data_IF_814542056067
#
_entry.id   IF_814542056067
#
_cell.length_a   1.000
_cell.length_b   1.000
_cell.length_c   1.000
_cell.angle_alpha   90.00
_cell.angle_beta   90.00
_cell.angle_gamma   90.00
#
_symmetry.space_group_name_H-M   'P 1'
#
loop_
_entity.id
_entity.type
_entity.pdbx_description
1 polymer ?
#
# COMPACT_ATOMS: atom_id res chain seq x y z
N UNK A 1 -18.41 7.26 -3.60
CA UNK A 1 -17.57 7.40 -2.89
C UNK A 1 -16.38 8.07 -3.69
N UNK A 2 -15.69 8.82 -3.25
CA UNK A 2 -13.94 9.09 -4.03
C UNK A 2 -12.91 8.88 -3.89
N UNK A 3 -12.13 8.50 -4.61
CA UNK A 3 -10.73 7.72 -4.45
C UNK A 3 -9.58 8.68 -5.16
N UNK A 4 -8.85 8.94 -4.22
CA UNK A 4 -7.70 9.86 -4.49
C UNK A 4 -6.46 9.07 -4.92
N UNK A 5 -6.47 9.29 -5.93
CA UNK A 5 -5.14 8.06 -6.57
C UNK A 5 -3.61 8.43 -6.23
N UNK A 6 -2.47 7.86 -7.01
CA UNK A 6 -1.50 8.09 -6.94
C UNK A 6 -0.53 9.35 -6.03
N UNK A 7 -1.10 8.53 -4.72
CA UNK A 7 -0.35 8.86 -3.13
C UNK A 7 0.44 7.79 -2.95
N UNK A 8 2.22 8.52 -3.07
CA UNK A 8 3.07 7.57 -3.00
C UNK A 8 4.30 8.81 -2.62
N UNK A 9 5.81 8.06 -2.27
CA UNK A 9 6.57 9.55 -1.08
C UNK A 9 6.73 10.63 -2.48
N UNK A 10 6.74 10.39 -3.36
CA UNK A 10 6.89 11.53 -4.53
C UNK A 10 5.66 12.71 -4.90
N UNK A 11 4.74 11.95 -4.28
CA UNK A 11 3.36 13.02 -4.29
C UNK A 11 3.96 14.52 -4.15
N UNK A 12 3.05 15.36 -4.95
CA UNK A 12 3.24 16.70 -4.33
C UNK A 12 2.44 17.33 -2.89
N UNK A 13 2.91 17.49 -2.38
CA UNK A 13 2.27 17.90 -0.85
C UNK A 13 1.58 19.19 -1.19
N UNK A 14 1.70 20.11 -1.59
CA UNK A 14 1.24 21.31 -1.85
C UNK A 14 -0.10 21.00 -3.01
N UNK A 15 0.03 20.49 -4.20
CA UNK A 15 -1.04 19.87 -4.77
C UNK A 15 -2.35 19.02 -3.79
N UNK A 16 -2.16 18.11 -3.08
CA UNK A 16 -2.67 17.54 -1.80
C UNK A 16 -3.57 18.03 -1.08
N UNK A 17 -2.56 19.12 -0.13
CA UNK A 17 -2.92 20.06 0.28
C UNK A 17 -4.41 20.56 0.14
N UNK A 18 -4.00 21.41 -1.03
CA UNK A 18 -5.46 21.97 -1.88
C UNK A 18 -6.69 21.13 -1.74
N UNK A 19 -6.46 20.02 -2.24
CA UNK A 19 -7.59 18.86 -3.04
C UNK A 19 -7.95 18.58 -1.58
N UNK A 20 -6.99 18.49 -0.38
CA UNK A 20 -7.80 18.02 0.99
C UNK A 20 -8.86 18.97 1.21
N UNK A 21 -8.28 20.25 1.42
CA UNK A 21 -9.02 21.74 1.80
C UNK A 21 -10.27 21.47 0.97
N UNK A 22 -10.17 21.36 -0.01
CA UNK A 22 -11.28 21.76 -1.35
C UNK A 22 -12.60 20.44 -0.72
N UNK A 23 -12.00 19.13 -0.48
CA UNK A 23 -13.18 18.66 0.01
C UNK A 23 -13.22 18.84 0.91
N UNK A 24 -12.76 19.09 1.91
CA UNK A 24 -13.29 19.12 4.09
C UNK A 24 -14.13 19.97 3.15
N UNK A 25 -14.04 21.88 2.96
CA UNK A 25 -14.65 23.18 2.70
C UNK A 25 -16.42 22.00 2.10
N UNK A 26 -16.29 20.86 1.63
CA UNK A 26 -17.29 20.50 0.69
C UNK A 26 -17.92 19.20 1.54
N UNK A 27 -17.23 19.16 2.97
CA UNK A 27 -17.78 18.09 3.63
C UNK A 27 -18.01 16.69 3.23
N UNK A 28 -16.67 15.97 2.17
CA UNK A 28 -16.85 14.98 1.23
C UNK A 28 -15.88 14.16 1.76
N UNK A 29 -16.62 12.84 2.37
CA UNK A 29 -15.52 11.82 2.72
C UNK A 29 -14.38 11.28 1.37
N UNK A 30 -13.22 10.96 1.16
CA UNK A 30 -12.72 10.53 0.52
C UNK A 30 -11.85 9.02 0.83
N UNK A 31 -10.90 8.49 -0.14
CA UNK A 31 -10.56 7.32 0.35
C UNK A 31 -9.02 7.90 -0.39
N UNK A 32 -7.97 7.66 0.57
CA UNK A 32 -6.21 8.11 0.19
C UNK A 32 -5.74 6.61 -0.11
N UNK A 33 -5.68 6.39 -1.38
CA UNK A 33 -4.82 5.13 -2.08
C UNK A 33 -3.71 5.61 -1.91
N UNK A 34 -2.95 5.20 -0.86
CA UNK A 34 -1.90 4.93 -0.28
C UNK A 34 -0.62 3.97 -0.52
N UNK A 35 0.09 4.50 -0.70
CA UNK A 35 1.56 3.30 -1.60
C UNK A 35 2.57 3.70 -0.24
N UNK A 36 3.10 2.52 0.18
CA UNK A 36 4.44 3.10 1.83
C UNK A 36 5.65 3.41 1.10
N UNK A 37 5.73 2.98 -0.78
CA UNK A 37 7.29 3.17 -0.82
C UNK A 37 6.75 3.20 -2.53
N UNK A 38 8.06 3.99 -3.05
CA UNK A 38 7.93 4.23 -4.55
C UNK A 38 9.58 3.48 -4.86
N UNK A 39 9.79 3.07 -5.97
CA UNK A 39 10.30 2.08 -7.09
C UNK A 39 10.93 3.63 -8.40
N UNK A 40 12.06 3.90 -8.14
CA UNK A 40 12.64 4.72 -9.46
C UNK A 40 12.96 4.14 -10.30
N UNK A 41 12.42 3.85 -11.65
CA UNK A 41 12.39 2.75 -12.78
C UNK A 41 13.81 2.69 -13.18
N UNK A 42 14.55 3.97 -13.69
CA UNK A 42 15.91 3.89 -14.13
C UNK A 42 16.88 3.57 -13.00
N UNK A 43 16.83 4.06 -11.80
CA UNK A 43 17.83 4.08 -10.97
C UNK A 43 17.65 2.70 -9.97
N UNK A 44 16.67 1.96 -9.94
CA UNK A 44 16.13 0.74 -9.15
C UNK A 44 15.86 1.53 -7.62
N UNK A 45 15.95 2.44 -7.31
CA UNK A 45 16.73 3.16 -5.96
C UNK A 45 14.86 3.10 -5.61
N UNK A 46 14.66 2.58 -4.25
CA UNK A 46 13.13 2.70 -3.45
C UNK A 46 13.41 3.97 -2.68
N UNK A 47 12.68 4.84 -2.41
CA UNK A 47 11.80 6.10 -1.44
C UNK A 47 10.83 5.83 -0.88
N UNK A 48 11.01 6.08 0.62
CA UNK A 48 10.13 5.41 1.65
C UNK A 48 9.19 6.69 1.94
N UNK A 49 7.87 6.45 1.93
CA UNK A 49 7.09 7.44 2.93
C UNK A 49 7.35 7.97 4.62
N UNK A 50 8.15 7.02 5.23
CA UNK A 50 8.85 6.86 6.39
C UNK A 50 9.44 8.48 6.29
N UNK A 51 10.38 8.46 4.91
CA UNK A 51 11.40 9.94 4.87
C UNK A 51 11.08 11.18 4.54
N UNK A 52 9.67 10.95 4.11
CA UNK A 52 8.96 12.10 3.87
C UNK A 52 8.04 12.88 5.07
N UNK A 53 8.37 13.81 5.60
CA UNK A 53 7.90 13.97 6.76
C UNK A 53 6.71 15.10 6.88
N UNK A 54 6.74 16.03 5.49
CA UNK A 54 5.94 17.05 5.15
C UNK A 54 4.59 16.49 4.66
N UNK A 55 4.43 15.04 3.76
CA UNK A 55 3.96 14.57 3.43
C UNK A 55 2.97 13.70 4.10
N UNK A 56 4.01 12.92 5.14
CA UNK A 56 3.12 12.21 6.42
C UNK A 56 2.58 13.25 7.37
N UNK A 57 2.76 13.99 7.26
CA UNK A 57 2.00 14.81 8.41
C UNK A 57 0.66 15.61 7.97
N UNK A 58 0.72 15.58 6.49
CA UNK A 58 -0.65 15.85 5.43
C UNK A 58 -1.31 15.12 5.48
N UNK A 59 -0.73 13.89 5.59
CA UNK A 59 -1.96 12.61 4.83
C UNK A 59 -2.37 12.07 6.39
N UNK A 60 -1.77 12.60 7.47
CA UNK A 60 -2.32 12.21 9.29
C UNK A 60 -3.33 13.25 9.20
N UNK A 61 -3.20 14.31 8.82
CA UNK A 61 -4.14 15.28 9.12
C UNK A 61 -5.16 15.36 8.07
N UNK A 62 -4.57 14.43 7.09
CA UNK A 62 -6.16 14.18 6.09
C UNK A 62 -7.05 13.35 6.73
N UNK A 63 -6.63 12.09 7.05
CA UNK A 63 -6.91 10.93 8.25
C UNK A 63 -8.16 11.35 9.24
N UNK A 64 -7.69 12.14 10.27
CA UNK A 64 -8.05 12.74 11.54
C UNK A 64 -9.39 13.70 10.75
N UNK A 65 -9.28 14.75 10.05
CA UNK A 65 -10.44 15.10 9.44
C UNK A 65 -11.06 14.06 8.04
N UNK A 66 -11.29 14.08 7.04
CA UNK A 66 -12.72 13.18 6.11
C UNK A 66 -11.96 11.97 5.55
N UNK A 67 -10.63 11.87 5.53
CA UNK A 67 -9.63 10.89 4.54
C UNK A 67 -10.06 9.38 4.91
N UNK A 68 -9.73 8.35 4.28
CA UNK A 68 -9.55 6.94 5.03
C UNK A 68 -8.60 6.64 3.74
N UNK A 69 -7.34 6.28 4.58
CA UNK A 69 -6.04 5.23 4.33
C UNK A 69 -6.66 3.77 3.78
N UNK A 70 -6.57 3.90 2.76
CA UNK A 70 -6.38 2.70 1.82
C UNK A 70 -5.28 2.27 1.16
N UNK A 71 -4.83 0.78 1.79
CA UNK A 71 -3.27 0.59 1.56
C UNK A 71 -3.63 -0.39 -0.02
N UNK A 72 -2.66 0.37 -0.78
CA UNK A 72 -3.06 0.58 -2.22
C UNK A 72 -1.61 -0.34 -2.87
N UNK A 73 -1.58 -1.01 -2.21
CA UNK A 73 0.04 -2.01 -2.82
C UNK A 73 0.99 -1.64 -2.11
N UNK A 74 2.25 -2.29 -2.24
CA UNK A 74 3.33 -1.73 -1.42
C UNK A 74 4.29 -0.28 -2.41
N UNK A 75 4.43 -1.94 -3.06
CA UNK A 75 5.76 -0.43 -4.57
C UNK A 75 4.92 -0.61 -5.65
N UNK A 76 5.35 0.79 -6.14
CA UNK A 76 5.17 0.66 -7.85
C UNK A 76 6.14 -0.43 -8.49
N UNK A 77 5.72 -1.34 -9.41
CA UNK A 77 6.67 -2.33 -10.51
C UNK A 77 6.84 -1.60 -11.63
N UNK A 78 7.98 -1.36 -12.09
CA UNK A 78 8.36 -1.01 -13.76
C UNK A 78 7.09 -1.45 -14.98
N UNK A 79 7.52 -0.21 -15.79
CA UNK A 79 6.26 -0.61 -16.79
C UNK A 79 4.95 -0.66 -16.34
N UNK A 80 4.19 0.32 -15.40
CA UNK A 80 2.91 0.04 -15.22
C UNK A 80 2.19 -1.36 -15.27
N UNK A 81 2.68 -2.32 -14.74
CA UNK A 81 2.46 -3.59 -14.64
C UNK A 81 2.08 -3.90 -12.99
N UNK A 82 0.71 -4.41 -13.06
CA UNK A 82 0.38 -4.71 -11.50
C UNK A 82 1.19 -4.92 -10.60
N UNK A 83 0.95 -5.27 -9.16
CA UNK A 83 2.02 -5.43 -8.40
C UNK A 83 2.07 -7.29 -8.39
N UNK A 84 0.97 -7.55 -8.16
CA UNK A 84 0.29 -9.12 -7.82
C UNK A 84 -0.48 -9.89 -9.01
N UNK A 85 0.04 -9.19 -10.36
CA UNK A 85 -0.04 -9.70 -11.40
C UNK A 85 1.33 -9.52 -12.83
N UNK A 86 1.47 -10.41 -13.59
CA UNK A 86 2.86 -10.05 -14.31
C UNK A 86 1.84 -9.72 -15.61
N UNK A 87 1.83 -8.63 -16.09
CA UNK A 87 1.25 -8.24 -17.19
C UNK A 87 2.06 -8.34 -18.27
N UNK A 88 3.33 -8.85 -18.42
CA UNK A 88 3.69 -9.25 -19.66
C UNK A 88 3.41 -10.87 -20.26
N UNK A 89 3.81 -12.10 -19.56
CA UNK A 89 2.88 -13.12 -19.27
C UNK A 89 1.54 -13.34 -19.07
N UNK A 90 1.20 -12.35 -19.10
CA UNK A 90 -0.52 -12.28 -18.28
C UNK A 90 -0.83 -13.41 -17.22
N UNK A 91 0.05 -13.56 -15.93
CA UNK A 91 -0.36 -14.78 -15.27
C UNK A 91 0.06 -14.28 -13.86
N UNK A 92 -0.40 -15.10 -12.48
CA UNK A 92 -0.22 -14.40 -11.30
C UNK A 92 1.51 -14.04 -11.00
N UNK A 93 1.66 -13.03 -9.78
CA UNK A 93 2.93 -13.10 -9.61
C UNK A 93 3.60 -13.72 -8.30
N UNK A 94 5.02 -14.58 -8.79
CA UNK A 94 5.47 -15.46 -7.48
C UNK A 94 6.36 -14.95 -7.19
N UNK A 95 7.39 -13.99 -7.69
CA UNK A 95 8.78 -13.78 -7.74
C UNK A 95 8.81 -12.26 -8.17
N UNK A 96 10.22 -11.64 -7.57
CA UNK A 96 10.33 -10.13 -7.97
C UNK A 96 10.32 -10.30 -9.67
N UNK A 97 10.23 -8.89 -10.13
CA UNK A 97 9.87 -8.74 -11.65
C UNK A 97 11.55 -9.22 -12.52
N UNK A 98 12.23 -8.70 -12.04
CA UNK A 98 13.73 -9.44 -12.40
C UNK A 98 14.29 -10.91 -12.63
N UNK A 99 13.50 -11.72 -12.00
CA UNK A 99 13.10 -13.17 -11.81
C UNK A 99 12.41 -13.82 -11.99
N UNK A 100 11.34 -13.14 -13.92
CA UNK A 100 9.84 -13.41 -14.14
C UNK A 100 10.26 -14.75 -14.82
N UNK A 101 9.51 -15.41 -14.82
CA UNK A 101 9.66 -16.88 -15.97
C UNK A 101 7.92 -16.75 -16.17
N UNK A 102 7.73 -17.86 -17.32
CA UNK A 102 6.87 -18.31 -17.91
C UNK A 102 6.28 -19.33 -17.18
N UNK A 103 4.85 -19.49 -16.92
CA UNK A 103 4.31 -20.20 -16.49
C UNK A 103 4.17 -22.00 -17.52
N UNK A 104 4.71 -23.05 -17.07
CA UNK A 104 4.56 -24.02 -17.86
C UNK A 104 3.15 -24.79 -18.11
N UNK A 105 2.57 -24.87 -19.45
CA UNK A 105 1.45 -25.17 -19.30
C UNK A 105 1.31 -26.90 -19.20
N UNK A 106 0.23 -27.21 -18.54
CA UNK A 106 -0.65 -28.60 -18.39
C UNK A 106 0.35 -29.48 -19.82
N UNK A 107 0.40 -29.06 -21.03
CA UNK A 107 0.73 -29.68 -22.23
C UNK A 107 2.28 -29.98 -21.86
N UNK A 108 2.88 -29.54 -21.39
CA UNK A 108 4.56 -29.58 -21.06
C UNK A 108 5.00 -30.72 -20.60
N UNK A 109 3.86 -31.61 -19.81
CA UNK A 109 4.11 -32.43 -18.36
C UNK A 109 3.58 -33.74 -19.19
N UNK A 110 4.65 -34.96 -18.76
CA UNK A 110 3.98 -36.08 -19.01
C UNK A 110 2.92 -36.68 -18.55
N UNK A 111 2.17 -36.52 -17.04
CA UNK A 111 1.56 -36.84 -16.40
C UNK A 111 0.88 -35.50 -15.31
N UNK A 112 -0.36 -35.90 -15.35
CA UNK A 112 -1.39 -34.88 -14.66
C UNK A 112 -0.84 -34.31 -12.97
N UNK A 113 0.02 -35.63 -12.51
CA UNK A 113 0.59 -35.41 -11.03
C UNK A 113 1.67 -34.66 -10.57
N UNK A 114 2.98 -34.30 -12.17
CA UNK A 114 3.77 -33.66 -12.12
C UNK A 114 3.31 -31.87 -12.23
N UNK A 115 1.95 -31.93 -13.31
CA UNK A 115 1.99 -30.62 -13.77
C UNK A 115 1.00 -30.08 -12.02
N UNK A 116 0.35 -30.93 -11.22
CA UNK A 116 0.05 -30.55 -10.08
C UNK A 116 0.69 -30.18 -9.10
N UNK A 117 1.90 -30.86 -8.70
CA UNK A 117 2.90 -30.46 -7.94
C UNK A 117 3.81 -29.19 -8.34
N UNK A 118 4.26 -29.13 -9.58
CA UNK A 118 4.73 -27.45 -10.64
C UNK A 118 3.78 -26.56 -10.01
N UNK A 119 2.20 -26.73 -9.88
CA UNK A 119 1.33 -25.42 -9.53
C UNK A 119 1.40 -25.36 -7.93
N UNK A 120 0.93 -26.10 -7.41
CA UNK A 120 1.05 -26.01 -5.95
C UNK A 120 2.63 -25.36 -5.80
N UNK A 121 3.56 -25.50 -5.88
CA UNK A 121 4.61 -25.11 -5.73
C UNK A 121 4.91 -23.65 -6.25
N UNK A 122 3.89 -23.51 -7.52
CA UNK A 122 3.82 -22.11 -7.89
C UNK A 122 3.13 -21.26 -6.78
N UNK A 123 2.20 -21.94 -6.73
CA UNK A 123 1.01 -21.14 -6.00
C UNK A 123 2.08 -20.61 -3.98
N UNK A 124 2.45 -21.61 -3.86
CA UNK A 124 3.24 -21.73 -2.47
C UNK A 124 4.29 -19.79 -2.43
N UNK A 125 4.83 -20.23 -3.74
CA UNK A 125 5.90 -18.80 -4.05
C UNK A 125 4.86 -17.77 -4.17
N UNK A 126 3.74 -18.02 -4.73
CA UNK A 126 2.44 -16.53 -4.67
C UNK A 126 2.58 -16.02 -3.41
N UNK A 127 1.45 -17.41 -2.80
CA UNK A 127 1.14 -17.16 -1.12
C UNK A 127 1.86 -16.44 -0.91
N UNK A 128 4.07 -17.10 -0.45
CA UNK A 128 4.41 -15.59 0.59
C UNK A 128 5.23 -14.58 -0.24
N UNK A 129 5.04 -14.68 -1.93
CA UNK A 129 5.39 -12.94 -2.10
C UNK A 129 3.46 -12.06 -1.84
N UNK A 130 3.03 -12.72 -2.20
CA UNK A 130 1.52 -11.61 -1.70
C UNK A 130 1.74 -11.61 -0.23
N UNK A 131 1.91 -12.07 0.65
CA UNK A 131 1.53 -12.26 1.98
C UNK A 131 3.25 -11.35 2.57
N UNK A 132 4.00 -11.54 1.81
CA UNK A 132 5.19 -10.64 2.22
C UNK A 132 4.71 -9.27 1.90
N UNK A 133 4.52 -8.85 0.52
CA UNK A 133 4.15 -7.39 -0.13
C UNK A 133 2.48 -6.69 0.99
N UNK A 134 1.87 -7.19 1.62
CA UNK A 134 0.52 -6.82 1.95
C UNK A 134 1.10 -6.89 3.77
N UNK A 135 1.64 -7.29 4.14
CA UNK A 135 1.95 -7.34 5.45
C UNK A 135 2.46 -6.76 5.82
N UNK A 136 4.01 -6.22 4.65
CA UNK A 136 4.80 -5.31 5.01
C UNK A 136 4.52 -4.11 4.65
N UNK A 137 3.56 -3.96 3.72
CA UNK A 137 2.40 -2.27 3.48
C UNK A 137 2.21 -1.98 4.59
N UNK A 138 1.18 -2.67 5.20
CA UNK A 138 0.30 -2.55 6.40
C UNK A 138 1.27 -2.20 7.57
N UNK A 139 2.67 -3.03 8.12
CA UNK A 139 3.37 -2.34 8.77
C UNK A 139 4.19 -0.97 8.67
N UNK A 140 4.32 -1.00 7.55
CA UNK A 140 5.37 0.33 7.23
C UNK A 140 4.64 1.89 7.09
N UNK A 141 2.95 1.33 6.71
CA UNK A 141 1.92 2.68 7.13
C UNK A 141 1.63 2.59 8.76
N UNK A 142 1.45 1.59 9.77
CA UNK A 142 1.24 1.45 10.67
C UNK A 142 2.19 1.89 11.98
N UNK A 143 3.78 1.98 11.31
CA UNK A 143 4.69 2.94 11.97
C UNK A 143 4.89 3.99 11.91
N UNK A 144 4.38 4.87 11.17
CA UNK A 144 4.40 6.25 10.62
C UNK A 144 2.85 6.71 11.09
N UNK A 145 2.09 5.41 11.94
CA UNK A 145 0.36 6.26 12.35
C UNK A 145 -0.36 6.60 11.11
N UNK A 146 -0.27 6.06 9.93
CA UNK A 146 -1.17 5.63 8.92
C UNK A 146 -1.87 4.55 8.75
N UNK A 147 -3.07 4.58 9.25
CA UNK A 147 -4.65 3.73 9.64
C UNK A 147 -4.96 3.12 8.19
N UNK A 148 -4.91 2.12 7.83
CA UNK A 148 -5.54 1.19 6.48
C UNK A 148 -6.93 0.55 7.38
N UNK A 149 -7.97 0.59 6.51
CA UNK A 149 -9.01 -0.03 6.95
C UNK A 149 -9.66 -0.56 5.17
N UNK A 150 -8.91 -0.89 4.50
CA UNK A 150 -9.04 -1.29 3.43
C UNK A 150 -7.88 -1.65 2.61
N UNK A 151 -7.92 -2.67 1.41
CA UNK A 151 -6.71 -2.66 0.75
C UNK A 151 -7.58 -2.24 -0.90
N UNK A 152 -6.74 -2.44 -1.42
CA UNK A 152 -6.89 -2.56 -3.01
C UNK A 152 -5.37 -2.74 -3.23
N UNK A 153 -5.48 -3.43 -4.43
CA UNK A 153 -4.66 -4.35 -5.56
C UNK A 153 -4.19 -3.17 -6.79
N UNK A 154 -2.99 -3.08 -6.89
CA UNK A 154 -2.85 -2.11 -7.94
C UNK A 154 -2.81 -2.15 -9.59
N UNK A 155 -3.54 -0.92 -10.01
CA UNK A 155 -4.07 -1.40 -10.68
C UNK A 155 -5.27 -2.94 -10.83
N UNK A 156 -5.65 -3.01 -10.12
CA UNK A 156 -6.73 -4.57 -9.90
C UNK A 156 -6.74 -6.08 -10.16
N UNK A 157 -5.70 -5.94 -10.69
CA UNK A 157 -5.30 -7.33 -10.95
C UNK A 157 -4.69 -8.51 -9.81
N UNK A 158 -5.31 -9.27 -9.21
CA UNK A 158 -4.61 -10.27 -8.34
C UNK A 158 -5.07 -11.74 -9.20
N UNK A 159 -4.34 -12.71 -8.60
CA UNK A 159 -5.31 -14.42 -8.55
C UNK A 159 -6.28 -14.64 -7.24
N UNK A 160 -6.93 -15.74 -7.45
CA UNK A 160 -7.76 -16.46 -6.72
C UNK A 160 -7.00 -16.91 -5.55
N UNK A 161 -5.57 -17.02 -5.71
CA UNK A 161 -4.93 -17.31 -4.87
C UNK A 161 -4.53 -16.12 -3.72
N UNK A 162 -4.01 -14.76 -4.32
CA UNK A 162 -3.68 -13.44 -3.79
C UNK A 162 -5.11 -13.04 -3.33
N UNK A 163 -6.12 -13.31 -3.58
CA UNK A 163 -7.76 -12.58 -2.92
C UNK A 163 -7.52 -13.48 -1.31
N UNK A 164 -7.16 -15.10 -1.64
CA UNK A 164 -7.18 -15.71 -0.27
C UNK A 164 -6.25 -15.26 1.19
N UNK A 165 -4.85 -15.04 0.17
CA UNK A 165 -3.74 -14.27 0.64
C UNK A 165 -4.52 -13.10 1.62
N UNK A 166 -5.08 -12.02 1.04
CA UNK A 166 -5.74 -10.41 0.85
C UNK A 166 -6.50 -10.68 1.91
N UNK A 167 -7.36 -11.65 2.11
CA UNK A 167 -8.68 -12.28 2.75
C UNK A 167 -8.24 -11.89 4.41
N UNK A 168 -6.78 -12.66 4.33
CA UNK A 168 -6.49 -12.85 6.05
C UNK A 168 -5.88 -11.41 6.56
N UNK A 169 -5.87 -10.70 5.69
CA UNK A 169 -5.12 -9.14 6.73
C UNK A 169 -6.02 -8.23 6.27
N UNK A 170 -6.89 -8.21 5.57
CA UNK A 170 -8.41 -7.01 5.33
C UNK A 170 -9.67 -7.95 5.43
N UNK A 171 -11.11 -7.24 5.48
CA UNK A 171 -12.42 -7.32 5.61
C UNK A 171 -13.10 -7.01 3.90
N UNK A 172 -11.97 -5.95 3.35
CA UNK A 172 -13.17 -5.08 2.88
C UNK A 172 -11.72 -5.19 1.64
N UNK A 173 -12.16 -4.69 -0.13
CA UNK A 173 -11.22 -4.82 -0.77
C UNK A 173 -11.94 -3.28 -1.44
N UNK A 174 -11.03 -2.43 -2.01
CA UNK A 174 -11.77 -1.43 -2.58
C UNK A 174 -10.95 -1.33 -4.16
N UNK A 175 -11.71 -1.30 -5.06
CA UNK A 175 -11.50 -1.74 -6.36
C UNK A 175 -12.48 -2.74 -7.30
N UNK A 176 -11.70 -2.73 -8.74
CA UNK A 176 -12.33 -3.56 -9.34
C UNK A 176 -11.77 -5.21 -8.94
N UNK A 177 -12.62 -6.08 -9.24
CA UNK A 177 -11.98 -7.40 -9.53
C UNK A 177 -11.59 -8.05 -10.14
N UNK A 178 -10.28 -8.82 -10.17
CA UNK A 178 -10.10 -9.85 -11.55
C UNK A 178 -10.63 -11.46 -11.93
N UNK A 179 -11.54 -11.46 -12.58
CA UNK A 179 -12.57 -13.06 -12.27
C UNK A 179 -11.85 -14.24 -12.28
N UNK A 180 -10.87 -14.40 -13.28
CA UNK A 180 -10.09 -15.34 -13.69
C UNK A 180 -8.55 -15.23 -13.60
N UNK A 181 -7.79 -16.38 -13.29
CA UNK A 181 -6.42 -16.53 -13.12
C UNK A 181 -5.61 -16.53 -14.56
N UNK A 182 -6.42 -16.56 -15.16
CA UNK A 182 -5.67 -16.70 -17.03
C UNK A 182 -5.40 -15.39 -17.87
N UNK A 183 -5.80 -14.08 -17.14
CA UNK A 183 -6.01 -12.81 -17.94
C UNK A 183 -6.41 -11.87 -16.80
N UNK A 184 -5.56 -11.10 -16.66
CA UNK A 184 -6.12 -9.64 -16.37
C UNK A 184 -7.33 -8.93 -16.95
N UNK A 185 -7.42 -9.42 -18.06
CA UNK A 185 -8.36 -8.70 -18.86
C UNK A 185 -10.13 -8.83 -18.50
N UNK A 186 -9.86 -9.89 -17.51
CA UNK A 186 -11.41 -10.18 -16.80
C UNK A 186 -11.79 -9.20 -15.38
N UNK A 187 -10.96 -8.21 -15.28
CA UNK A 187 -11.23 -6.91 -14.81
C UNK A 187 -12.53 -6.37 -14.53
N UNK A 188 -13.54 -6.85 -13.37
CA UNK A 188 -14.99 -6.51 -13.82
C UNK A 188 -15.11 -5.49 -12.28
N UNK A 189 -15.93 -4.55 -12.59
CA UNK A 189 -16.67 -3.63 -11.64
C UNK A 189 -18.25 -4.17 -11.30
N UNK A 190 -18.57 -4.99 -10.02
CA UNK A 190 -19.70 -4.74 -9.97
C UNK A 190 -20.73 -3.67 -9.47
N UNK A 191 -21.74 -3.57 -10.03
CA UNK A 191 -22.41 -2.11 -9.98
C UNK A 191 -23.30 -1.94 -8.23
N UNK A 192 -22.72 -2.84 -7.18
CA UNK A 192 -22.92 -3.48 -6.33
C UNK A 192 -21.99 -3.55 -4.99
N UNK A 193 -22.26 -2.92 -4.01
CA UNK A 193 -21.41 -3.87 -3.07
C UNK A 193 -21.12 -5.34 -2.72
N UNK A 194 -20.59 -5.93 -3.17
CA UNK A 194 -20.43 -7.38 -3.02
C UNK A 194 -19.16 -8.61 -2.16
N UNK A 195 -19.70 -9.17 -1.64
CA UNK A 195 -18.76 -10.49 -0.81
C UNK A 195 -18.88 -11.93 -1.68
N UNK A 196 -18.81 -11.87 -3.04
CA UNK A 196 -18.53 -12.94 -3.55
C UNK A 196 -18.16 -14.07 -2.78
N UNK A 197 -18.29 -15.41 -3.14
CA UNK A 197 -17.38 -16.25 -2.16
C UNK A 197 -15.75 -16.82 -3.07
N UNK A 198 -16.02 -16.05 -3.67
CA UNK A 198 -14.36 -16.84 -5.41
C UNK A 198 -13.40 -15.46 -4.26
N UNK A 199 -14.50 -14.25 -3.74
CA UNK A 199 -13.58 -13.30 -2.56
C UNK A 199 -13.15 -13.65 -1.41
N UNK A 200 -13.57 -14.56 -0.76
CA UNK A 200 -13.53 -15.14 0.31
C UNK A 200 -13.88 -14.48 1.48
N UNK A 201 -15.32 -13.81 1.11
CA UNK A 201 -16.41 -13.16 1.87
C UNK A 201 -15.34 -11.74 1.83
N UNK A 202 -14.44 -11.55 1.40
CA UNK A 202 -14.05 -9.97 1.67
C UNK A 202 -15.47 -9.02 0.80
N UNK A 203 -15.75 -8.17 1.30
CA UNK A 203 -16.74 -6.72 0.92
C UNK A 203 -15.78 -5.62 -0.09
N UNK A 204 -16.66 -5.96 -1.32
CA UNK A 204 -15.49 -5.49 -2.62
C UNK A 204 -16.41 -3.56 -2.60
N UNK A 205 -15.40 -2.49 -2.29
CA UNK A 205 -15.97 -1.67 -2.78
C UNK A 205 -15.99 -1.18 -4.15
N UNK A 206 -16.86 -1.31 -5.42
CA UNK A 206 -16.42 -1.38 -7.01
C UNK A 206 -16.19 0.10 -7.47
N UNK A 207 -14.89 0.09 -8.64
CA UNK A 207 -15.36 0.99 -9.52
C UNK A 207 -15.91 1.22 -10.38
N UNK A 208 -16.57 1.44 -10.13
CA UNK A 208 -18.32 1.71 -11.44
C UNK A 208 -17.64 2.57 -12.33
N UNK A 209 -17.13 3.51 -12.07
CA UNK A 209 -17.01 4.76 -12.75
C UNK A 209 -16.05 4.95 -13.30
N UNK A 210 -14.85 5.27 -12.56
CA UNK A 210 -13.35 5.00 -13.28
C UNK A 210 -12.69 5.93 -12.93
N UNK A 211 -11.84 6.66 -13.97
CA UNK A 211 -10.91 8.09 -13.30
C UNK A 211 -12.03 9.53 -14.22
N UNK A 212 -12.18 10.04 -13.06
CA UNK A 212 -12.84 11.32 -13.39
C UNK A 212 -12.14 13.01 -13.76
N UNK A 213 -10.75 12.42 -13.59
CA UNK A 213 -9.66 14.00 -13.82
C UNK A 213 -9.99 14.52 -15.21
N UNK A 214 -10.84 14.65 -15.96
CA UNK A 214 -11.14 15.66 -17.20
C UNK A 214 -9.49 15.37 -17.69
N UNK A 215 -8.89 14.41 -18.13
CA UNK A 215 -7.74 14.46 -18.95
C UNK A 215 -7.48 15.01 -20.39
N UNK A 216 -9.15 14.04 -21.15
CA UNK A 216 -9.44 14.20 -22.25
C UNK A 216 -10.86 14.37 -21.91
N UNK A 217 -11.62 15.26 -23.19
CA UNK A 217 -12.93 15.23 -23.04
C UNK A 217 -13.59 14.14 -23.61
N UNK A 218 -12.73 13.34 -24.46
CA UNK A 218 -13.46 11.62 -24.16
C UNK A 218 -13.98 10.96 -22.97
N UNK A 219 -12.48 10.60 -22.47
CA UNK A 219 -12.35 10.24 -21.26
C UNK A 219 -13.87 10.98 -20.14
N UNK A 220 -13.64 11.86 -20.14
CA UNK A 220 -14.68 12.59 -19.29
C UNK A 220 -16.35 12.13 -19.54
N UNK A 221 -16.32 12.27 -21.21
CA UNK A 221 -17.71 12.24 -21.34
C UNK A 221 -17.71 10.55 -21.21
N UNK A 222 -16.79 9.80 -21.19
CA UNK A 222 -17.51 8.31 -20.78
C UNK A 222 -17.46 8.29 -19.55
N UNK A 223 -16.62 8.73 -18.86
CA UNK A 223 -16.93 9.12 -16.85
C UNK A 223 -18.44 8.88 -16.61
N UNK A 224 -18.91 10.72 -17.13
CA UNK A 224 -20.60 10.47 -17.55
C UNK A 224 -21.39 10.07 -17.62
N UNK A 225 -21.19 9.55 -18.72
CA UNK A 225 -22.12 7.98 -19.16
C UNK A 225 -22.22 6.78 -18.30
N UNK A 226 -20.96 6.21 -17.61
CA UNK A 226 -20.86 5.66 -17.02
C UNK A 226 -21.71 5.91 -15.41
N UNK A 227 -21.77 7.58 -15.05
CA UNK A 227 -22.34 7.80 -13.54
C UNK A 227 -23.98 7.82 -14.06
N UNK A 228 -24.33 8.37 -15.09
CA UNK A 228 -25.44 8.44 -15.71
C UNK A 228 -26.39 6.96 -15.45
N UNK A 229 -25.30 5.55 -15.99
CA UNK A 229 -25.86 4.33 -15.93
C UNK A 229 -25.70 3.55 -14.60
N UNK A 230 -24.87 4.33 -13.60
CA UNK A 230 -24.94 3.62 -12.36
C UNK A 230 -25.96 4.32 -11.60
N UNK A 231 -26.94 5.22 -11.68
CA UNK A 231 -27.88 6.17 -11.05
C UNK A 231 -28.58 5.45 -10.88
N UNK A 232 -28.70 4.65 -12.62
CA UNK A 232 -30.23 4.08 -12.91
C UNK A 232 -30.48 2.30 -11.89
N UNK A 233 -29.25 2.06 -11.55
CA UNK A 233 -29.19 0.60 -10.26
C UNK A 233 -29.34 1.06 -8.94
N UNK A 234 -30.60 1.19 -8.76
CA UNK A 234 -30.85 0.90 -7.62
C UNK A 234 -30.43 0.45 -6.36
N UNK A 235 -29.93 1.09 -5.26
CA UNK A 235 -29.01 0.75 -4.47
C UNK A 235 -27.45 0.27 -5.06
N UNK A 236 -27.26 0.93 -6.61
CA UNK A 236 -26.16 0.58 -6.56
C UNK A 236 -25.06 1.18 -5.79
N UNK A 237 -23.48 1.35 -6.12
CA UNK A 237 -22.38 1.85 -6.16
C UNK A 237 -21.75 2.69 -6.72
N UNK A 238 -21.58 4.28 -6.72
CA UNK A 238 -20.59 4.98 -7.63
C UNK A 238 -19.75 4.97 -6.79
N UNK A 239 -18.69 4.63 -7.42
CA UNK A 239 -16.88 4.41 -7.09
C UNK A 239 -16.55 5.45 -8.25
N UNK A 240 -15.98 6.26 -7.79
CA UNK A 240 -14.95 7.18 -8.70
C UNK A 240 -13.61 7.29 -8.20
N UNK A 241 -12.33 7.38 -9.55
CA UNK A 241 -11.26 7.87 -9.19
C UNK A 241 -10.86 9.51 -9.54
N UNK A 242 -9.69 9.69 -8.77
CA UNK A 242 -9.19 11.31 -9.31
C UNK A 242 -7.82 10.87 -8.84
N UNK A 243 -6.69 11.41 -10.20
CA UNK A 243 -5.43 11.72 -9.74
C UNK A 243 -4.73 12.74 -9.66
N UNK A 244 -4.60 13.16 -8.23
CA UNK A 244 -3.73 13.77 -7.13
C UNK A 244 -2.92 14.74 -8.08
N UNK A 245 -1.94 14.47 -8.49
CA UNK A 245 -1.29 15.32 -9.63
C UNK A 245 -1.93 16.50 -10.55
N UNK A 246 -3.33 16.48 -10.97
CA UNK A 246 -3.53 17.39 -11.44
C UNK A 246 -4.15 18.02 -10.33
N UNK A 247 -3.99 18.58 -9.58
CA UNK A 247 -4.42 19.78 -8.90
C UNK A 247 -5.64 19.65 -8.20
N UNK A 248 -6.20 20.84 -7.39
CA UNK A 248 -7.31 20.81 -6.92
C UNK A 248 -8.50 21.85 -8.31
N UNK A 249 -8.06 22.59 -9.35
CA UNK A 249 -8.73 23.15 -9.81
C UNK A 249 -9.71 21.98 -11.11
N UNK A 250 -8.72 21.22 -11.49
CA UNK A 250 -9.63 20.31 -12.37
C UNK A 250 -10.25 19.21 -11.40
N UNK A 251 -9.87 19.07 -9.85
CA UNK A 251 -11.31 17.93 -9.13
C UNK A 251 -12.20 19.08 -8.93
N UNK A 252 -12.26 20.40 -8.24
CA UNK A 252 -13.65 21.00 -8.66
C UNK A 252 -14.60 20.85 -9.40
N UNK A 253 -13.62 21.14 -11.30
CA UNK A 253 -14.66 21.05 -12.09
C UNK A 253 -15.20 19.99 -12.07
N UNK A 254 -14.70 18.87 -11.82
CA UNK A 254 -14.87 17.06 -12.07
C UNK A 254 -15.93 17.43 -10.99
N UNK A 255 -15.79 17.81 -9.55
CA UNK A 255 -17.49 17.92 -8.68
C UNK A 255 -18.24 18.48 -9.11
N UNK A 256 -17.91 19.65 -9.39
CA UNK A 256 -19.02 20.46 -10.29
C UNK A 256 -20.00 20.25 -10.95
N UNK A 257 -19.71 19.24 -12.17
CA UNK A 257 -20.24 18.16 -12.91
C UNK A 257 -20.55 17.06 -12.22
N UNK A 258 -20.53 16.59 -11.22
CA UNK A 258 -21.15 15.66 -10.24
C UNK A 258 -22.27 15.87 -9.67
N UNK A 259 -21.92 17.00 -9.04
CA UNK A 259 -22.96 17.79 -8.28
C UNK A 259 -24.46 17.57 -8.52
N UNK A 260 -24.86 17.55 -9.57
CA UNK A 260 -26.30 17.57 -10.21
C UNK A 260 -27.22 16.52 -9.64
N UNK A 261 -26.69 15.37 -9.23
CA UNK A 261 -27.12 14.41 -8.96
C UNK A 261 -28.00 14.09 -7.57
N UNK A 262 -29.11 14.69 -7.55
CA UNK A 262 -29.71 15.14 -6.42
C UNK A 262 -30.32 13.70 -5.77
N UNK A 263 -29.47 12.43 -6.15
CA UNK A 263 -29.82 10.99 -5.15
C UNK A 263 -29.32 10.33 -4.72
N UNK A 264 -27.56 10.94 -4.46
CA UNK A 264 -26.43 10.20 -4.20
C UNK A 264 -25.96 10.32 -2.62
N UNK A 265 -25.94 9.73 -1.94
CA UNK A 265 -25.10 9.93 -0.46
C UNK A 265 -23.52 9.39 -0.78
N UNK A 266 -23.10 10.15 0.14
CA UNK A 266 -21.51 9.78 0.16
C UNK A 266 -21.40 8.71 1.22
N UNK A 267 -20.33 7.83 0.35
CA UNK A 267 -20.12 6.44 1.54
C UNK A 267 -18.77 6.72 2.13
N UNK A 268 -18.81 7.37 3.45
CA UNK A 268 -17.48 7.05 4.34
C UNK A 268 -17.19 5.65 4.71
N UNK A 269 -16.41 5.62 4.59
CA UNK A 269 -15.51 4.00 4.91
C UNK A 269 -15.18 3.81 6.68
N UNK A 270 -14.90 5.13 7.11
CA UNK A 270 -14.56 5.20 8.51
C UNK A 270 -15.90 4.65 8.93
N UNK A 271 -16.71 4.88 8.81
CA UNK A 271 -18.20 4.49 9.21
C UNK A 271 -18.52 3.29 9.18
N UNK A 272 -17.70 2.52 8.55
CA UNK A 272 -18.43 0.79 8.18
C UNK A 272 -17.44 0.47 8.46
N UNK A 273 -18.03 -1.57 9.15
CA UNK A 273 -16.93 -2.20 9.57
C UNK A 273 -15.92 -2.76 8.98
N UNK A 274 -14.48 -2.26 9.49
CA UNK A 274 -13.38 -2.83 8.88
C UNK A 274 -12.06 -3.11 9.91
N UNK A 275 -11.68 -4.43 9.26
CA UNK A 275 -10.92 -4.75 10.15
C UNK A 275 -9.63 -5.22 9.23
N UNK A 276 -8.45 -4.45 9.31
CA UNK A 276 -7.27 -4.50 9.29
C UNK A 276 -6.30 -5.39 10.20
N UNK A 277 -5.54 -7.19 9.70
CA UNK A 277 -4.83 -7.75 10.60
C UNK A 277 -3.70 -8.62 10.43
N UNK A 278 -2.53 -8.07 11.29
CA UNK A 278 -1.50 -8.70 10.96
C UNK A 278 -0.85 -9.84 12.31
N UNK A 279 0.18 -10.15 11.65
CA UNK A 279 0.89 -10.22 13.54
C UNK A 279 1.37 -9.57 14.33
N UNK A 280 1.55 -8.24 14.08
CA UNK A 280 1.89 -7.05 14.43
C UNK A 280 1.00 -5.87 14.37
N UNK A 281 -0.36 -6.02 14.08
CA UNK A 281 -1.19 -4.71 13.82
C UNK A 281 -2.61 -5.37 13.70
N UNK A 282 -3.33 -4.52 14.54
CA UNK A 282 -4.85 -4.74 14.76
C UNK A 282 -6.05 -3.34 14.32
N UNK A 283 -6.50 -3.19 13.81
CA UNK A 283 -7.14 -2.17 13.17
C UNK A 283 -8.41 -2.48 12.38
N UNK A 284 -9.36 -1.63 13.72
CA UNK A 284 -10.85 -2.20 13.39
C UNK A 284 -11.92 -0.48 13.43
N UNK A 285 -12.35 -0.42 12.37
CA UNK A 285 -13.69 0.80 12.30
C UNK A 285 -14.77 0.48 12.62
N UNK A 286 -15.56 0.93 12.84
CA UNK A 286 -16.96 1.20 12.78
C UNK A 286 -17.43 2.68 13.60
N UNK A 287 -18.98 2.83 12.45
CA UNK A 287 -19.64 3.96 13.29
C UNK A 287 -19.67 4.42 14.56
N UNK A 288 -19.83 3.26 15.81
CA UNK A 288 -19.97 3.94 16.83
C UNK A 288 -18.72 3.77 17.94
N UNK A 289 -17.45 3.23 16.77
CA UNK A 289 -16.39 3.16 18.24
C UNK A 289 -15.22 4.14 17.45
N UNK A 290 -15.31 4.76 16.46
CA UNK A 290 -14.47 5.48 15.32
C UNK A 290 -13.39 3.62 15.02
N UNK A 291 -12.48 4.85 15.05
CA UNK A 291 -10.56 3.82 14.47
C UNK A 291 -10.15 3.73 15.73
N UNK A 292 -9.99 1.67 16.10
CA UNK A 292 -9.49 1.50 17.27
C UNK A 292 -7.73 0.72 16.69
N UNK A 293 -6.49 1.17 16.92
CA UNK A 293 -5.77 0.87 16.26
C UNK A 293 -4.95 0.04 17.47
N UNK A 294 -4.42 -0.96 17.78
CA UNK A 294 -3.50 -2.07 18.33
C UNK A 294 -1.74 -2.50 17.96
N UNK A 295 -0.86 -1.86 17.67
CA UNK A 295 0.33 -2.14 17.67
C UNK A 295 1.58 -2.88 18.41
N UNK A 296 2.03 -4.30 17.82
CA UNK A 296 2.91 -5.12 18.49
C UNK A 296 4.15 -5.52 18.46
N UNK A 297 4.80 -3.72 17.47
CA UNK A 297 6.03 -3.97 17.41
C UNK A 297 6.99 -3.58 18.24
N UNK A 298 8.67 -4.65 18.03
CA UNK A 298 9.11 -4.59 19.21
C UNK A 298 10.20 -3.85 18.87
N UNK A 299 11.40 -3.52 19.49
CA UNK A 299 12.56 -2.79 19.42
C UNK A 299 13.80 -3.96 18.20
N UNK A 300 12.82 -4.68 18.16
CA UNK A 300 14.30 -6.14 17.44
C UNK A 300 13.40 -5.70 15.71
N UNK A 301 11.92 -5.56 16.00
CA UNK A 301 11.93 -5.39 14.56
C UNK A 301 12.43 -3.85 13.79
N UNK A 302 12.35 -2.37 14.61
CA UNK A 302 13.36 -1.67 13.88
C UNK A 302 14.87 -1.95 13.55
N UNK A 303 15.25 -2.80 14.57
CA UNK A 303 16.71 -3.12 14.03
C UNK A 303 16.85 -4.19 12.95
N UNK A 304 16.15 -5.01 12.66
CA UNK A 304 15.97 -5.59 11.76
C UNK A 304 15.59 -5.19 10.02
N UNK A 305 14.50 -4.04 10.21
CA UNK A 305 14.15 -3.45 9.07
C UNK A 305 15.42 -2.40 8.52
N UNK A 306 16.09 -1.62 10.02
CA UNK A 306 17.19 -0.84 9.28
C UNK A 306 18.56 -1.82 9.01
N UNK A 307 18.83 -2.76 9.24
CA UNK A 307 19.83 -3.88 8.86
C UNK A 307 19.11 -4.65 6.82
N UNK A 308 18.04 -4.74 7.01
CA UNK A 308 17.41 -5.40 5.74
C UNK A 308 17.39 -4.01 4.74
N UNK A 309 17.54 -2.90 5.10
CA UNK A 309 17.69 -1.89 4.10
C UNK A 309 19.42 -2.11 3.16
N UNK A 310 19.88 -2.83 4.42
CA UNK A 310 21.05 -2.56 3.22
C UNK A 310 21.64 -3.47 2.46
N UNK A 311 22.58 -3.27 1.35
CA UNK A 311 23.49 -4.16 0.91
C UNK A 311 23.62 -5.62 1.15
N UNK A 312 24.79 -6.54 0.70
CA UNK A 312 25.25 -7.92 1.72
C UNK A 312 26.84 -6.50 1.43
N UNK A 313 27.22 -5.55 0.97
CA UNK A 313 28.37 -4.90 0.77
C UNK A 313 28.66 -3.93 2.04
N UNK A 314 27.18 -2.81 2.20
CA UNK A 314 27.05 -2.45 3.04
C UNK A 314 27.14 -2.94 4.56
N UNK A 315 26.10 -3.84 4.74
CA UNK A 315 25.83 -4.98 5.56
C UNK A 315 27.61 -5.01 6.39
N UNK A 316 28.47 -5.43 5.61
CA UNK A 316 29.78 -5.77 5.69
C UNK A 316 30.39 -4.64 6.50
N UNK A 317 30.52 -3.39 5.48
CA UNK A 317 31.21 -1.80 6.04
C UNK A 317 30.61 -1.58 7.35
N UNK A 318 29.08 -1.84 7.74
CA UNK A 318 28.58 -1.74 9.04
C UNK A 318 29.22 -2.61 10.31
N UNK A 319 29.54 -4.07 9.43
CA UNK A 319 30.44 -4.31 10.75
C UNK A 319 31.80 -4.31 11.21
N UNK A 320 32.47 -3.89 9.58
CA UNK A 320 33.94 -3.07 9.84
C UNK A 320 33.74 -1.80 10.50
N UNK A 321 32.69 -0.62 10.80
CA UNK A 321 33.06 0.70 11.60
C UNK A 321 32.66 0.16 13.03
N UNK A 322 31.84 -1.03 13.37
CA UNK A 322 31.14 -1.33 14.49
C UNK A 322 32.67 -1.97 15.09
N UNK A 323 33.56 -2.48 14.61
CA UNK A 323 34.42 -3.36 15.09
C UNK A 323 35.80 -2.12 15.37
N UNK A 324 35.86 -0.53 14.11
CA UNK A 324 36.88 0.12 14.34
C UNK A 324 36.55 0.96 15.14
N UNK A 325 35.35 1.06 15.86
CA UNK A 325 34.64 1.70 17.03
C UNK A 325 35.06 1.17 18.15
N UNK A 326 34.51 -0.15 18.26
CA UNK A 326 34.91 -0.84 19.61
C UNK A 326 36.90 -0.87 20.09
N UNK A 327 37.08 -0.91 18.67
CA UNK A 327 38.58 -0.32 19.05
C UNK A 327 39.27 0.99 19.80
N UNK A 328 38.23 1.88 19.09
CA UNK A 328 38.44 3.26 19.26
C UNK A 328 38.21 3.43 21.22
N UNK A 329 37.06 2.54 21.88
CA UNK A 329 36.12 2.45 23.03
C UNK A 329 37.07 2.15 23.84
N UNK A 330 37.86 1.10 23.18
CA UNK A 330 39.12 0.22 24.13
C UNK A 330 40.09 0.94 24.22
N UNK A 331 40.63 2.05 23.33
CA UNK A 331 42.00 2.92 23.49
C UNK A 331 41.54 4.28 24.74
N UNK A 332 40.12 4.42 24.21
CA UNK A 332 39.57 5.49 25.09
C UNK A 332 40.01 5.22 26.27
N UNK A 333 38.93 4.32 26.77
CA UNK A 333 38.83 3.13 28.10
C UNK A 333 40.18 3.09 28.83
N UNK A 334 41.84 2.16 28.07
CA UNK A 334 42.63 2.09 28.54
C UNK A 334 43.61 3.09 28.42
N UNK A 335 43.43 4.71 27.70
CA UNK A 335 44.40 6.03 27.91
C UNK A 335 43.90 6.82 28.97
N UNK A 336 42.20 6.11 29.47
CA UNK A 336 41.29 7.16 30.91
C UNK A 336 42.07 6.22 31.78
N UNK A 337 41.97 5.02 32.09
CA UNK A 337 42.88 3.95 32.86
C UNK A 337 44.09 4.64 33.15
N UNK A 338 45.19 4.43 32.43
CA UNK A 338 46.02 5.00 32.17
C UNK A 338 46.64 6.14 32.72
N UNK A 339 45.64 7.36 32.77
CA UNK A 339 45.45 8.42 33.46
C UNK A 339 45.36 8.33 34.87
N UNK A 340 44.17 7.84 35.08
CA UNK A 340 43.64 7.69 36.58
C UNK A 340 44.62 6.75 37.27
N UNK A 341 45.85 5.88 36.77
CA UNK A 341 46.48 5.39 37.14
C UNK A 341 48.09 6.28 37.77
N UNK A 342 48.21 6.85 36.61
CA UNK A 342 49.33 7.74 37.02
C UNK A 342 49.23 8.66 37.95
N UNK A 343 47.94 9.48 37.69
CA UNK A 343 47.12 10.43 39.29
C UNK A 343 47.63 10.12 40.41
N UNK A 344 47.80 8.48 40.56
CA UNK A 344 47.23 7.85 41.67
C UNK A 344 48.97 7.48 42.19
N UNK A 345 49.90 7.81 41.58
CA UNK A 345 51.33 7.34 41.50
C UNK A 345 51.69 9.12 42.35
N UNK A 346 51.52 9.92 41.38
CA UNK A 346 52.07 11.07 41.60
C UNK A 346 51.64 11.98 42.40
N UNK A 347 50.96 11.02 43.64
CA UNK A 347 49.81 11.43 44.87
C UNK A 347 50.67 10.68 46.06
N UNK A 348 51.56 9.76 45.95
CA UNK A 348 52.22 8.70 46.66
C UNK A 348 53.43 9.52 46.28
N UNK A 349 53.97 9.87 45.48
CA UNK A 349 55.31 10.07 45.52
C UNK A 349 55.72 11.90 46.59
N UNK A 350 54.81 12.24 46.53
CA UNK A 350 54.66 13.75 47.16
C UNK A 350 54.32 13.56 48.78
N UNK A 351 54.29 12.44 49.49
CA UNK A 351 54.43 12.34 50.66
C UNK A 351 55.92 11.86 51.47
#
# INVERSE_FOLDING_TARGET
>A
YLRLENIHPLTDVEALREIGALLEARNIPYMLMVRPAYMDEETKRVTYLKDQKELLQLLQSLQEANGTVVFNGYINVANASYEFWDGYFDQPMYGEQEEREQLLSKSQFTNKDDYEQYIDEVREKERAFVQTRIEKGIHDLAKVDLTPLAFSPVFHAMSQEGYAVARKHATSLVGNIQLMDDTASSIYAPPFLTSASFMKGMTVYPETVGDISNTTATDFANAIAKLEMAQIVRDGVIGVSYQTYLGPEKLEQSLNTLHPLGRVTWLDLQETEQTIQTEKTTITSNKTEGIKTMYYFTWKDHISEWVNQFTLLEKVLWVVTLFVCLFVVLFLFFGLHLRLQLRKRLFRERR
#
